data_IF_513288344822
#
_entry.id   IF_513288344822
#
_cell.length_a   1.000
_cell.length_b   1.000
_cell.length_c   1.000
_cell.angle_alpha   90.00
_cell.angle_beta   90.00
_cell.angle_gamma   90.00
#
_symmetry.space_group_name_H-M   'P 1'
#
loop_
_entity.id
_entity.type
_entity.pdbx_description
1 polymer ?
#
# COMPACT_ATOMS: atom_id res chain seq x y z
N UNK A 1 -25.23 17.40 9.49
CA UNK A 1 -24.05 17.62 8.94
C UNK A 1 -24.06 16.01 8.22
N UNK A 2 -23.75 15.93 7.52
CA UNK A 2 -23.00 14.54 6.41
C UNK A 2 -22.48 14.08 7.56
N UNK A 3 -22.10 12.62 7.89
CA UNK A 3 -21.34 11.98 8.40
C UNK A 3 -19.38 12.52 7.08
N UNK A 4 -19.58 12.09 6.12
CA UNK A 4 -18.70 12.94 5.33
C UNK A 4 -17.99 14.46 5.79
N UNK A 5 -18.94 15.17 5.67
CA UNK A 5 -18.39 16.80 6.11
C UNK A 5 -17.64 16.97 7.21
N UNK A 6 -18.32 15.78 8.14
CA UNK A 6 -17.76 15.88 9.67
C UNK A 6 -16.13 15.64 9.46
N UNK A 7 -16.22 14.46 8.71
CA UNK A 7 -14.49 13.78 8.58
C UNK A 7 -13.87 14.99 7.93
N UNK A 8 -14.32 14.98 6.94
CA UNK A 8 -13.41 15.80 6.27
C UNK A 8 -12.63 16.99 7.15
N UNK A 9 -13.79 17.73 7.50
CA UNK A 9 -13.58 19.49 8.80
C UNK A 9 -12.64 19.06 9.63
N UNK A 10 -13.10 17.50 10.71
CA UNK A 10 -12.31 16.84 11.36
C UNK A 10 -11.00 16.89 11.18
N UNK A 11 -10.09 16.11 10.06
CA UNK A 11 -8.73 15.92 9.09
C UNK A 11 -8.71 17.12 8.83
N UNK A 12 -9.40 17.88 8.33
CA UNK A 12 -8.44 19.64 7.90
C UNK A 12 -8.22 20.11 9.23
N UNK A 13 -8.70 20.01 10.20
CA UNK A 13 -8.35 20.58 11.50
C UNK A 13 -7.47 19.45 12.35
N UNK A 14 -7.65 18.65 12.10
CA UNK A 14 -6.43 17.71 13.09
C UNK A 14 -4.84 18.21 11.87
N UNK A 15 -4.73 18.03 10.57
CA UNK A 15 -3.66 18.96 9.75
C UNK A 15 -3.01 20.25 9.66
N UNK A 16 -4.37 21.10 10.36
CA UNK A 16 -3.46 22.09 11.01
C UNK A 16 -3.19 22.52 12.05
N UNK A 17 -3.18 21.74 12.58
CA UNK A 17 -2.51 21.07 13.88
C UNK A 17 -1.13 20.17 14.30
N UNK A 18 -1.01 19.46 13.03
CA UNK A 18 0.41 18.84 12.73
C UNK A 18 1.46 19.41 13.08
N UNK A 19 1.91 18.57 13.87
CA UNK A 19 3.77 19.10 14.03
C UNK A 19 4.68 18.23 14.07
N UNK A 20 5.33 17.73 13.05
CA UNK A 20 6.24 16.95 13.00
C UNK A 20 7.54 16.98 14.01
N UNK A 21 7.84 16.01 14.56
CA UNK A 21 9.01 15.95 15.41
C UNK A 21 10.50 16.47 14.45
N UNK A 22 11.15 17.64 14.95
CA UNK A 22 12.21 17.69 14.61
C UNK A 22 12.91 16.45 13.99
N UNK A 23 12.89 16.36 12.71
CA UNK A 23 13.66 14.69 12.30
C UNK A 23 15.06 14.65 12.94
N UNK A 24 15.23 13.39 13.29
CA UNK A 24 16.98 13.13 13.75
C UNK A 24 17.77 13.38 12.84
N UNK A 25 17.29 13.87 11.35
CA UNK A 25 18.03 14.02 10.06
C UNK A 25 17.42 14.95 9.70
N UNK A 26 18.86 16.02 9.48
CA UNK A 26 18.76 17.40 9.19
C UNK A 26 18.09 17.48 7.80
N UNK A 27 17.40 18.18 7.42
CA UNK A 27 16.99 18.34 6.24
C UNK A 27 17.77 18.81 5.06
N UNK A 28 19.27 18.97 5.31
CA UNK A 28 20.07 19.32 4.66
C UNK A 28 21.00 17.47 4.40
N UNK A 29 20.90 16.57 4.98
CA UNK A 29 21.03 15.07 4.89
C UNK A 29 19.75 14.57 4.26
N UNK A 30 18.41 15.11 3.70
CA UNK A 30 17.35 14.34 3.29
C UNK A 30 18.36 14.06 1.91
N UNK A 31 17.60 12.68 1.41
CA UNK A 31 18.13 12.22 -0.25
C UNK A 31 17.12 13.28 -0.99
N UNK A 32 17.44 13.67 -2.34
CA UNK A 32 16.27 14.00 -3.13
C UNK A 32 15.78 12.91 -3.66
N UNK A 33 14.62 13.27 -3.81
CA UNK A 33 13.82 11.74 -5.05
C UNK A 33 12.57 11.56 -4.92
N UNK A 34 11.99 10.73 -5.13
CA UNK A 34 10.43 10.32 -5.33
C UNK A 34 10.15 9.22 -4.27
N UNK A 35 9.28 8.86 -3.46
CA UNK A 35 8.51 8.23 -2.83
C UNK A 35 7.37 7.30 -3.74
N UNK A 36 7.10 6.30 -3.87
CA UNK A 36 6.06 5.79 -4.56
C UNK A 36 5.69 4.27 -3.81
N UNK A 37 3.87 4.43 -3.35
CA UNK A 37 3.10 4.06 -2.46
C UNK A 37 2.12 3.45 -3.74
N UNK A 38 2.40 2.12 -4.14
CA UNK A 38 1.15 1.62 -4.80
C UNK A 38 0.15 0.80 -3.59
N UNK A 39 -1.20 0.90 -3.65
CA UNK A 39 -2.37 0.40 -3.36
C UNK A 39 -2.96 -0.92 -4.03
N UNK A 40 -2.69 -2.07 -4.03
CA UNK A 40 -3.32 -2.99 -4.90
C UNK A 40 -4.64 -3.57 -4.76
N UNK A 41 -5.57 -3.96 -5.34
CA UNK A 41 -7.23 -3.88 -4.61
C UNK A 41 -7.13 -6.29 -4.69
N UNK A 42 -7.72 -6.28 -3.61
CA UNK A 42 -7.86 -7.71 -3.69
C UNK A 42 -7.13 -8.88 -4.12
N UNK A 43 -5.63 -8.66 -3.75
CA UNK A 43 -5.22 -9.50 -4.00
C UNK A 43 -4.54 -10.24 -2.86
N UNK A 44 -5.00 -11.91 -3.26
CA UNK A 44 -4.63 -12.89 -2.04
C UNK A 44 -3.04 -13.48 -2.35
N UNK A 45 -2.40 -13.26 -1.26
CA UNK A 45 -0.60 -13.55 -1.38
C UNK A 45 -0.34 -14.84 -1.26
N UNK A 46 -1.22 -15.96 -0.88
CA UNK A 46 -1.01 -17.34 -1.41
C UNK A 46 -1.61 -17.90 -2.77
N UNK A 47 -1.94 -16.86 -4.15
CA UNK A 47 -2.55 -17.24 -5.10
C UNK A 47 -1.28 -16.76 -6.01
N UNK A 48 -0.32 -15.91 -5.31
CA UNK A 48 0.68 -15.23 -5.87
C UNK A 48 2.19 -16.24 -5.72
N UNK A 49 2.96 -16.32 -6.45
CA UNK A 49 3.72 -16.96 -6.93
C UNK A 49 5.00 -16.22 -6.58
N UNK A 50 5.11 -15.63 -5.87
CA UNK A 50 6.09 -14.77 -5.17
C UNK A 50 6.14 -14.76 -3.63
N UNK A 51 4.74 -15.27 -2.84
CA UNK A 51 4.94 -15.61 -1.58
C UNK A 51 4.11 -16.64 -1.06
N UNK A 52 3.78 -17.65 -2.23
CA UNK A 52 3.67 -18.88 -2.31
C UNK A 52 4.45 -19.82 -3.34
N UNK A 53 5.76 -20.35 -2.96
CA UNK A 53 6.67 -21.21 -4.18
C UNK A 53 5.72 -22.36 -4.11
N UNK A 54 4.44 -22.56 -3.42
CA UNK A 54 3.55 -23.73 -3.71
C UNK A 54 2.75 -23.50 -4.60
N UNK A 55 2.39 -22.58 -5.00
CA UNK A 55 0.96 -21.97 -6.46
C UNK A 55 1.42 -22.92 -7.40
N UNK A 56 0.60 -23.27 -7.86
CA UNK A 56 0.58 -24.19 -9.00
C UNK A 56 1.09 -23.09 -10.22
N UNK A 57 0.61 -22.23 -10.07
CA UNK A 57 0.67 -21.06 -11.48
C UNK A 57 1.63 -20.07 -11.20
N UNK A 58 2.21 -19.38 -11.72
CA UNK A 58 3.16 -18.35 -12.20
C UNK A 58 2.49 -17.00 -12.18
N UNK A 59 1.66 -16.65 -11.43
CA UNK A 59 0.96 -15.36 -11.00
C UNK A 59 1.67 -13.92 -11.22
N UNK A 60 3.06 -13.97 -10.24
CA UNK A 60 3.47 -12.64 -9.68
C UNK A 60 5.06 -12.73 -10.43
N UNK A 61 5.46 -13.37 -12.43
CA UNK A 61 6.92 -13.85 -12.01
C UNK A 61 7.96 -13.11 -11.91
N UNK A 62 7.54 -11.62 -12.33
CA UNK A 62 8.55 -10.00 -11.79
C UNK A 62 8.62 -10.04 -10.18
N UNK A 63 7.87 -10.28 -9.16
CA UNK A 63 8.06 -10.16 -8.17
C UNK A 63 8.68 -10.94 -7.44
N UNK A 64 8.54 -12.52 -7.39
CA UNK A 64 9.13 -13.57 -7.60
C UNK A 64 10.79 -13.01 -8.02
N UNK A 65 11.13 -13.23 -9.32
CA UNK A 65 12.16 -12.90 -9.87
C UNK A 65 13.00 -11.57 -8.97
N UNK A 66 12.41 -10.86 -8.63
CA UNK A 66 12.82 -9.55 -7.37
C UNK A 66 12.88 -10.15 -5.77
N UNK A 67 12.44 -11.22 -5.67
CA UNK A 67 13.02 -11.73 -4.25
C UNK A 67 14.50 -12.13 -4.28
N UNK A 68 14.82 -11.10 -2.99
CA UNK A 68 16.07 -11.81 -3.16
C UNK A 68 17.06 -10.94 -3.45
N UNK A 69 16.57 -9.92 -4.86
CA UNK A 69 17.44 -8.42 -5.28
C UNK A 69 17.64 -7.90 -4.11
N UNK A 70 19.19 -6.96 -4.12
CA UNK A 70 19.34 -6.00 -3.32
C UNK A 70 18.04 -4.78 -3.35
N UNK A 71 18.02 -4.21 -2.12
CA UNK A 71 16.73 -3.19 -2.34
C UNK A 71 15.35 -3.96 -1.87
N UNK A 72 15.30 -5.04 -2.62
CA UNK A 72 13.41 -5.21 -2.03
C UNK A 72 13.65 -5.93 -0.49
N UNK A 73 12.70 -5.98 -0.26
CA UNK A 73 12.27 -6.74 1.11
C UNK A 73 10.82 -7.17 0.98
N UNK A 74 10.53 -8.33 0.74
CA UNK A 74 9.09 -9.34 1.12
C UNK A 74 8.66 -9.31 2.62
N UNK A 75 7.75 -8.97 3.05
CA UNK A 75 6.93 -9.51 4.15
C UNK A 75 6.06 -10.67 3.86
N UNK A 76 6.45 -11.93 4.18
CA UNK A 76 5.96 -12.98 4.04
C UNK A 76 4.27 -12.58 5.15
N UNK A 77 4.11 -12.57 6.58
CA UNK A 77 3.06 -12.27 7.13
C UNK A 77 2.03 -10.84 7.15
N UNK A 78 2.05 -10.90 5.92
CA UNK A 78 1.32 -9.63 6.11
C UNK A 78 -0.40 -9.57 5.99
N UNK A 79 -1.31 -9.17 6.96
CA UNK A 79 -2.79 -9.34 6.86
C UNK A 79 -3.42 -8.24 6.30
N UNK A 80 -4.14 -8.16 5.83
CA UNK A 80 -5.83 -6.76 5.88
C UNK A 80 -6.04 -6.41 7.18
N UNK A 81 -6.64 -5.18 7.91
CA UNK A 81 -7.59 -4.88 9.04
C UNK A 81 -8.42 -5.25 8.52
N UNK A 82 -8.96 -5.27 7.62
CA UNK A 82 -10.48 -5.85 7.53
C UNK A 82 -10.55 -5.91 5.58
N UNK A 83 -11.40 -7.12 5.42
CA UNK A 83 -11.92 -7.65 4.17
C UNK A 83 -12.41 -6.70 3.19
N UNK A 84 -12.23 -5.56 3.05
CA UNK A 84 -13.31 -3.63 2.34
C UNK A 84 -12.33 -3.17 2.24
N UNK A 85 -12.19 -2.68 0.86
CA UNK A 85 -11.63 -1.04 0.48
C UNK A 85 -11.45 0.22 1.42
N UNK A 86 -12.41 0.43 1.89
CA UNK A 86 -12.80 1.61 2.17
C UNK A 86 -12.02 1.39 3.53
N UNK A 87 -12.60 0.55 4.43
CA UNK A 87 -12.09 0.33 5.79
C UNK A 87 -10.63 0.06 5.71
N UNK A 88 -10.05 -0.67 4.99
CA UNK A 88 -8.54 -0.75 5.26
C UNK A 88 -7.52 0.22 4.80
N UNK A 89 -7.75 0.81 3.52
CA UNK A 89 -7.70 2.21 2.72
C UNK A 89 -7.36 3.20 4.09
N UNK A 90 -8.54 3.40 4.52
CA UNK A 90 -8.59 4.53 5.15
C UNK A 90 -8.06 4.53 6.62
N UNK A 91 -8.38 3.18 7.19
CA UNK A 91 -6.90 3.36 8.17
C UNK A 91 -5.24 3.33 8.33
N UNK A 92 -5.21 2.75 6.70
CA UNK A 92 -3.85 2.13 6.27
C UNK A 92 -2.98 3.59 6.13
N UNK A 93 -4.06 4.50 5.59
CA UNK A 93 -3.41 5.92 5.28
C UNK A 93 -3.44 6.70 6.41
N UNK A 94 -4.19 6.03 7.85
CA UNK A 94 -4.24 7.21 8.79
C UNK A 94 -3.54 6.80 10.25
N UNK A 95 -2.85 7.59 10.83
CA UNK A 95 -2.68 7.58 12.27
C UNK A 95 -3.69 6.38 12.93
N UNK A 96 -4.69 6.43 12.91
CA UNK A 96 -5.48 5.18 13.81
C UNK A 96 -5.72 3.91 13.13
N UNK A 97 -5.30 3.08 14.24
CA UNK A 97 -4.95 1.52 13.79
C UNK A 97 -5.95 1.01 14.68
N UNK A 98 -5.73 -0.44 14.76
CA UNK A 98 -6.19 -1.62 15.69
C UNK A 98 -5.82 -1.43 17.11
N UNK A 99 -4.56 -0.50 17.49
CA UNK A 99 -3.94 -0.72 18.44
C UNK A 99 -3.29 0.37 19.23
N UNK A 100 -4.07 1.87 18.86
CA UNK A 100 -3.86 2.76 19.39
C UNK A 100 -5.29 3.25 19.99
N UNK A 101 -5.99 3.08 19.76
CA UNK A 101 -7.50 3.70 20.29
C UNK A 101 -7.75 4.70 19.49
N UNK A 102 -7.11 5.44 18.68
CA UNK A 102 -7.30 6.89 17.93
C UNK A 102 -8.36 6.63 17.32
N UNK A 103 -9.39 7.42 18.03
CA UNK A 103 -10.74 7.10 16.37
C UNK A 103 -10.17 8.30 15.39
N UNK A 104 -11.13 7.33 13.99
CA UNK A 104 -10.11 8.02 12.72
C UNK A 104 -10.69 9.14 12.78
N UNK A 105 -11.69 9.88 13.38
CA UNK A 105 -12.56 11.09 13.25
C UNK A 105 -11.14 12.03 13.67
N UNK A 106 -10.17 11.86 14.97
CA UNK A 106 -9.43 12.71 15.48
C UNK A 106 -8.43 12.01 14.85
N UNK A 107 -7.60 10.88 13.67
CA UNK A 107 -6.42 11.05 13.35
C UNK A 107 -6.15 12.08 12.41
N UNK A 108 -4.40 11.70 12.20
CA UNK A 108 -4.15 12.75 10.84
C UNK A 108 -3.69 11.42 9.80
N UNK A 109 -3.46 12.33 8.61
CA UNK A 109 -3.55 11.65 7.34
C UNK A 109 -2.02 11.45 6.40
N UNK A 110 -1.28 10.25 5.60
CA UNK A 110 -0.23 10.29 5.54
C UNK A 110 0.40 11.06 4.52
N UNK A 111 -0.79 11.71 3.52
CA UNK A 111 -0.51 12.55 2.79
C UNK A 111 -0.09 13.94 3.51
N UNK A 112 -0.97 14.68 4.87
CA UNK A 112 -0.50 15.91 5.47
C UNK A 112 0.48 15.85 5.58
N UNK A 113 1.77 14.38 6.58
CA UNK A 113 2.17 14.06 7.06
C UNK A 113 3.28 14.23 5.55
N UNK A 114 3.62 13.89 4.64
CA UNK A 114 4.35 14.01 3.66
C UNK A 114 4.61 15.37 3.22
N UNK A 115 3.36 16.03 2.60
CA UNK A 115 3.42 17.52 2.28
C UNK A 115 3.97 18.31 3.45
N UNK A 116 4.34 18.35 4.81
CA UNK A 116 4.73 18.79 5.62
C UNK A 116 6.47 18.39 6.19
N UNK A 117 6.70 17.22 5.40
CA UNK A 117 8.24 16.63 5.40
C UNK A 117 8.81 17.76 3.99
N UNK A 118 8.02 18.03 3.25
CA UNK A 118 8.60 19.19 2.24
C UNK A 118 8.30 18.06 0.70
N UNK A 119 7.52 17.27 0.80
CA UNK A 119 7.16 16.29 -0.29
C UNK A 119 5.96 17.35 -1.19
N UNK A 120 5.94 17.16 -2.31
CA UNK A 120 4.76 17.76 -3.15
C UNK A 120 3.97 15.95 -3.39
N UNK A 121 2.66 16.26 -3.33
CA UNK A 121 2.28 14.78 -3.12
C UNK A 121 0.93 14.67 -4.31
N UNK A 122 0.88 13.39 -4.60
CA UNK A 122 0.00 13.36 -5.73
C UNK A 122 -0.79 11.49 -5.18
N UNK A 123 -2.50 12.21 -6.05
CA UNK A 123 -2.93 10.76 -5.68
C UNK A 123 -3.22 10.57 -7.05
N UNK A 124 -3.02 9.33 -7.49
CA UNK A 124 -3.52 8.86 -9.10
C UNK A 124 -4.07 7.60 -8.62
N UNK A 125 -5.28 7.61 -9.08
CA UNK A 125 -6.30 6.53 -8.49
C UNK A 125 -6.88 6.14 -10.32
N UNK A 126 -6.89 4.69 -10.41
CA UNK A 126 -7.78 3.91 -11.35
C UNK A 126 -9.27 3.67 -10.56
N UNK A 127 -9.17 3.65 -9.72
CA UNK A 127 -10.38 3.51 -8.74
C UNK A 127 -11.42 5.01 -8.75
N UNK A 128 -12.96 3.93 -9.28
CA UNK A 128 -13.94 5.60 -9.59
C UNK A 128 -13.93 6.51 -8.37
N UNK A 129 -14.19 7.82 -8.94
CA UNK A 129 -14.76 8.65 -7.87
C UNK A 129 -15.63 8.20 -7.35
N UNK A 130 -15.64 8.25 -5.74
CA UNK A 130 -16.24 7.78 -5.16
C UNK A 130 -18.21 8.08 -5.06
N UNK A 131 -19.07 6.76 -4.99
CA UNK A 131 -20.32 7.04 -4.30
C UNK A 131 -20.18 7.54 -3.11
N UNK A 132 -21.54 7.67 -2.85
CA UNK A 132 -20.90 7.86 -1.25
C UNK A 132 -20.58 6.92 -0.13
N UNK A 133 -20.71 5.47 -0.27
CA UNK A 133 -19.97 4.62 0.28
C UNK A 133 -18.33 4.61 0.32
N UNK A 134 -17.77 5.36 -0.56
CA UNK A 134 -16.42 5.27 -0.72
C UNK A 134 -15.61 6.58 -0.51
N UNK A 135 -16.71 7.28 0.38
CA UNK A 135 -16.78 8.54 0.72
C UNK A 135 -15.11 9.11 1.77
N UNK A 136 -14.59 8.18 2.50
CA UNK A 136 -13.04 8.23 3.38
C UNK A 136 -12.61 8.29 2.54
N UNK A 137 -11.59 7.31 1.74
CA UNK A 137 -10.99 7.39 0.64
C UNK A 137 -10.50 9.19 -0.23
N UNK A 138 -11.83 9.30 -0.78
CA UNK A 138 -12.25 10.77 -1.36
C UNK A 138 -11.90 11.82 -0.33
N UNK A 139 -11.80 11.75 0.98
CA UNK A 139 -11.58 12.75 1.52
C UNK A 139 -9.66 12.56 1.61
N UNK A 140 -9.35 11.69 1.84
CA UNK A 140 -7.67 11.52 1.86
C UNK A 140 -7.44 11.95 0.59
N UNK A 141 -7.80 11.32 -0.40
CA UNK A 141 -7.43 11.85 -2.13
C UNK A 141 -7.47 13.31 -1.77
N UNK A 142 -8.35 13.95 -1.68
CA UNK A 142 -8.42 15.61 -1.86
C UNK A 142 -7.12 16.22 -0.66
N UNK A 143 -6.87 15.50 0.39
CA UNK A 143 -5.47 16.03 0.80
C UNK A 143 -4.00 16.38 0.05
N UNK A 144 -3.77 15.37 -1.00
CA UNK A 144 -2.89 15.56 -2.23
C UNK A 144 -2.95 17.00 -2.79
N UNK A 145 -1.37 17.21 -3.41
CA UNK A 145 -1.11 19.18 -4.29
C UNK A 145 -1.92 18.11 -5.63
N UNK A 146 -1.81 17.23 -5.74
CA UNK A 146 -2.61 16.58 -7.30
C UNK A 146 -3.04 15.55 -7.43
N UNK A 147 -4.36 16.27 -8.15
CA UNK A 147 -5.10 14.52 -7.98
C UNK A 147 -5.52 13.96 -9.50
N UNK A 148 -5.95 12.87 -9.49
CA UNK A 148 -6.11 12.19 -10.78
C UNK A 148 -6.72 11.10 -10.70
N UNK A 149 -7.96 11.08 -11.33
CA UNK A 149 -9.19 9.41 -11.47
C UNK A 149 -8.90 9.75 -12.82
N UNK A 150 -8.38 8.38 -13.12
CA UNK A 150 -7.63 7.97 -14.16
C UNK A 150 -8.61 6.85 -14.69
N UNK A 151 -9.00 6.63 -16.05
CA UNK A 151 -9.86 5.67 -16.57
C UNK A 151 -9.18 4.65 -17.52
N UNK A 152 -9.44 3.73 -17.42
CA UNK A 152 -8.95 2.17 -18.31
C UNK A 152 -8.58 1.28 -17.56
N UNK A 153 -7.40 0.45 -17.75
CA UNK A 153 -6.52 -0.78 -17.52
C UNK A 153 -5.42 -0.01 -16.62
N UNK A 154 -4.90 -0.32 -15.49
CA UNK A 154 -4.25 -0.10 -14.62
C UNK A 154 -2.86 0.40 -15.52
N UNK A 155 -2.11 0.00 -16.11
CA UNK A 155 -1.21 0.68 -17.00
C UNK A 155 -1.14 2.12 -17.53
N UNK A 156 -2.77 2.65 -17.40
CA UNK A 156 -3.54 3.89 -17.95
C UNK A 156 -2.26 5.05 -16.55
N UNK A 157 -2.01 4.69 -15.54
CA UNK A 157 -1.43 5.22 -14.71
C UNK A 157 0.10 5.59 -15.45
N UNK A 158 0.40 4.94 -16.06
CA UNK A 158 1.98 5.17 -16.54
C UNK A 158 2.07 7.13 -17.54
N UNK A 159 1.00 6.82 -18.30
CA UNK A 159 0.97 8.01 -19.25
C UNK A 159 0.91 9.76 -17.70
N UNK A 160 -0.11 9.49 -16.66
CA UNK A 160 0.10 10.24 -15.37
C UNK A 160 1.23 10.21 -14.80
N UNK A 161 2.42 9.41 -14.59
CA UNK A 161 3.41 8.91 -13.95
C UNK A 161 4.41 9.88 -14.80
N UNK A 162 4.55 10.15 -16.36
CA UNK A 162 5.09 10.88 -17.30
C UNK A 162 4.91 12.52 -17.30
N UNK A 163 4.03 12.70 -16.23
CA UNK A 163 3.89 14.33 -15.53
C UNK A 163 4.42 15.23 -14.63
N UNK A 164 4.89 14.03 -13.72
CA UNK A 164 4.90 14.08 -12.76
C UNK A 164 7.14 14.74 -13.24
N UNK A 165 7.04 16.04 -12.37
CA UNK A 165 8.77 16.35 -12.34
C UNK A 165 9.65 15.59 -11.71
N UNK A 166 10.92 15.24 -12.63
CA UNK A 166 11.78 14.71 -11.28
C UNK A 166 12.62 15.27 -10.77
N UNK A 167 12.82 15.97 -10.93
CA UNK A 167 13.46 17.17 -9.87
C UNK A 167 12.85 17.51 -8.75
N UNK A 168 11.96 17.08 -8.50
CA UNK A 168 11.22 17.06 -7.29
C UNK A 168 11.14 16.27 -5.78
N UNK A 169 11.08 16.68 -4.85
CA UNK A 169 10.81 15.96 -3.92
C UNK A 169 9.54 14.95 -3.94
N UNK A 170 8.98 13.88 -4.34
CA UNK A 170 7.64 13.91 -4.83
C UNK A 170 7.00 12.28 -3.55
N UNK A 171 5.96 12.61 -3.58
CA UNK A 171 5.21 11.53 -2.58
C UNK A 171 3.64 11.06 -3.51
N UNK A 172 3.80 9.67 -4.33
CA UNK A 172 2.80 9.62 -5.12
C UNK A 172 2.31 8.28 -4.53
N UNK A 173 1.08 8.71 -4.31
CA UNK A 173 0.11 7.52 -4.09
C UNK A 173 -1.00 7.10 -5.38
N UNK A 174 -0.47 5.55 -5.47
CA UNK A 174 -1.13 5.11 -6.89
C UNK A 174 -2.12 3.85 -6.11
N UNK A 175 -3.20 4.01 -6.64
CA UNK A 175 -4.45 3.21 -6.16
C UNK A 175 -5.62 2.32 -7.82
N UNK A 176 -4.53 1.32 -7.75
CA UNK A 176 -5.22 0.20 -8.89
C UNK A 176 -6.14 -0.28 -8.47
N UNK A 177 -6.62 -0.53 -9.91
CA UNK A 177 -8.14 -1.28 -10.28
C UNK A 177 -7.44 -2.95 -9.42
N UNK A 178 -6.36 -3.26 -9.86
CA UNK A 178 -5.96 -4.94 -9.46
C UNK A 178 -7.00 -5.77 -9.51
N UNK A 179 -7.08 -6.53 -9.13
CA UNK A 179 -7.89 -8.05 -8.74
C UNK A 179 -9.29 -7.73 -8.25
N UNK A 180 -10.10 -6.76 -8.64
CA UNK A 180 -11.03 -6.35 -8.02
C UNK A 180 -12.56 -7.36 -8.71
N UNK A 181 -13.51 -7.62 -8.27
CA UNK A 181 -14.40 -8.22 -8.46
C UNK A 181 -14.78 -7.74 -10.11
N UNK A 182 -15.28 -9.01 -10.65
CA UNK A 182 -15.10 -8.66 -12.37
C UNK A 182 -13.98 -8.87 -12.92
N UNK A 183 -12.95 -9.73 -12.49
CA UNK A 183 -11.55 -9.79 -12.97
C UNK A 183 -11.44 -9.84 -14.15
N UNK A 184 -12.34 -10.63 -15.09
CA UNK A 184 -12.27 -10.66 -16.84
C UNK A 184 -12.42 -8.77 -17.30
N UNK A 185 -13.01 -8.11 -16.26
CA UNK A 185 -12.60 -6.25 -16.82
C UNK A 185 -11.38 -5.57 -16.52
N UNK A 186 -10.33 -6.20 -15.43
CA UNK A 186 -9.12 -5.89 -14.82
C UNK A 186 -8.02 -6.11 -15.96
N UNK A 187 -8.48 -7.18 -16.88
CA UNK A 187 -6.72 -7.22 -17.75
C UNK A 187 -7.40 -6.24 -18.97
N UNK A 188 -6.72 -6.19 -19.92
CA UNK A 188 -6.67 -6.09 -21.33
C UNK A 188 -6.84 -6.85 -22.54
N UNK A 189 -7.49 -7.95 -23.14
CA UNK A 189 -7.20 -8.07 -24.02
C UNK A 189 -6.16 -8.56 -24.92
N UNK A 190 -5.68 -7.11 -25.50
CA UNK A 190 -4.10 -7.56 -25.48
C UNK A 190 -3.05 -8.32 -25.11
N UNK A 191 -3.29 -7.77 -23.59
CA UNK A 191 -2.31 -8.80 -22.26
C UNK A 191 -2.26 -9.92 -22.64
N UNK A 192 -3.41 -10.75 -22.75
CA UNK A 192 -3.81 -11.98 -22.92
C UNK A 192 -3.76 -12.69 -23.94
N UNK A 193 -3.95 -12.43 -25.05
CA UNK A 193 -3.38 -12.47 -25.91
C UNK A 193 -1.66 -12.46 -26.60
N UNK A 194 -1.03 -11.44 -26.01
CA UNK A 194 0.63 -11.72 -26.44
C UNK A 194 1.11 -12.32 -25.00
N UNK A 195 0.43 -12.98 -24.12
CA UNK A 195 1.28 -13.83 -23.32
C UNK A 195 0.70 -14.95 -23.67
N UNK A 196 -0.40 -15.61 -24.59
CA UNK A 196 -0.64 -16.55 -24.76
C UNK A 196 -1.71 -17.48 -23.54
N UNK A 197 -2.00 -16.38 -22.87
CA UNK A 197 -2.98 -17.32 -21.70
C UNK A 197 -4.69 -17.67 -21.83
N UNK A 198 -4.77 -19.10 -21.58
CA UNK A 198 -5.63 -19.40 -21.15
C UNK A 198 -6.71 -19.32 -19.92
N UNK A 199 -7.71 -18.17 -20.42
CA UNK A 199 -8.86 -17.95 -19.25
C UNK A 199 -10.17 -18.31 -19.76
N UNK A 200 -10.65 -19.66 -18.95
CA UNK A 200 -11.84 -20.82 -19.04
C UNK A 200 -12.50 -20.55 -17.32
N UNK A 201 -11.99 -20.02 -16.28
CA UNK A 201 -12.97 -20.10 -15.36
C UNK A 201 -12.51 -18.51 -14.17
N UNK A 202 -13.26 -18.75 -13.48
CA UNK A 202 -13.26 -17.41 -12.21
C UNK A 202 -11.84 -17.63 -11.71
N UNK A 203 -11.33 -18.43 -11.57
CA UNK A 203 -10.03 -18.45 -10.75
C UNK A 203 -8.56 -18.59 -11.75
N UNK A 204 -8.88 -17.92 -13.08
CA UNK A 204 -8.16 -18.08 -14.37
C UNK A 204 -8.19 -16.93 -14.77
N UNK A 205 -9.17 -16.34 -14.26
CA UNK A 205 -9.22 -14.82 -14.68
C UNK A 205 -8.64 -14.12 -14.12
N UNK A 206 -9.38 -14.40 -12.05
CA UNK A 206 -7.94 -13.94 -10.74
C UNK A 206 -6.60 -13.98 -11.09
N UNK A 207 -6.14 -15.49 -11.35
CA UNK A 207 -4.74 -15.53 -11.14
C UNK A 207 -4.05 -14.54 -12.86
N UNK A 208 -5.07 -14.16 -13.77
CA UNK A 208 -4.38 -13.43 -14.94
C UNK A 208 -4.60 -12.14 -14.41
N UNK A 209 -5.45 -11.39 -13.34
CA UNK A 209 -5.64 -10.23 -12.91
C UNK A 209 -4.25 -9.74 -12.33
N UNK A 210 -3.96 -11.10 -11.12
CA UNK A 210 -2.50 -11.13 -10.63
C UNK A 210 -1.24 -10.78 -11.68
N UNK A 211 -1.53 -11.20 -12.41
CA UNK A 211 -0.44 -11.52 -13.47
C UNK A 211 -0.41 -10.19 -14.06
N UNK A 212 -1.33 -9.80 -14.37
CA UNK A 212 -1.24 -8.41 -15.65
C UNK A 212 -0.87 -7.02 -14.27
N UNK A 213 -0.81 -7.26 -12.86
CA UNK A 213 -0.95 -6.51 -11.55
C UNK A 213 0.72 -6.38 -11.44
N UNK A 214 1.05 -7.32 -11.42
CA UNK A 214 2.37 -7.59 -11.41
C UNK A 214 3.69 -7.10 -12.76
N UNK A 215 2.98 -7.04 -13.83
CA UNK A 215 3.50 -6.41 -14.99
C UNK A 215 3.33 -4.70 -14.94
N UNK A 216 2.07 -4.63 -14.32
CA UNK A 216 2.24 -2.77 -14.04
C UNK A 216 3.41 -2.10 -13.03
N UNK A 217 3.20 -3.40 -12.15
CA UNK A 217 4.31 -2.92 -10.70
C UNK A 217 5.79 -2.84 -11.52
N UNK A 218 5.78 -3.88 -12.54
CA UNK A 218 6.95 -3.65 -13.25
C UNK A 218 7.36 -2.71 -14.00
N UNK A 219 6.55 -1.91 -14.43
CA UNK A 219 6.43 -0.95 -15.30
C UNK A 219 6.76 0.68 -14.24
N UNK A 220 5.87 0.24 -13.43
CA UNK A 220 5.89 1.85 -12.63
C UNK A 220 7.18 1.73 -11.86
N UNK A 221 8.13 0.83 -11.75
CA UNK A 221 9.28 0.62 -10.70
C UNK A 221 10.27 0.66 -11.36
N UNK A 222 10.23 0.40 -13.00
CA UNK A 222 11.17 0.42 -13.76
C UNK A 222 10.57 2.14 -14.01
N UNK A 223 9.71 3.13 -14.82
CA UNK A 223 9.67 4.54 -14.70
C UNK A 223 10.27 4.90 -13.76
N UNK A 224 9.93 4.51 -12.69
CA UNK A 224 10.38 5.33 -11.17
C UNK A 224 11.83 5.53 -10.64
N UNK A 225 12.73 4.18 -11.23
CA UNK A 225 13.64 4.30 -10.86
C UNK A 225 14.17 5.18 -12.07
N UNK A 226 14.01 5.18 -13.47
CA UNK A 226 14.85 5.85 -14.44
C UNK A 226 14.65 7.47 -14.39
N UNK A 227 13.29 7.42 -13.94
CA UNK A 227 12.41 9.00 -14.48
C UNK A 227 12.43 9.53 -13.71
N UNK A 228 11.92 8.99 -12.01
CA UNK A 228 11.72 9.65 -11.22
C UNK A 228 12.53 9.87 -10.14
N UNK A 229 13.76 9.42 -9.98
CA UNK A 229 14.78 9.19 -9.10
C UNK A 229 14.05 8.38 -7.80
N UNK A 230 13.40 7.47 -7.76
CA UNK A 230 12.80 6.79 -7.29
C UNK A 230 14.27 6.28 -6.14
N UNK A 231 13.79 6.90 -4.76
CA UNK A 231 14.09 5.97 -3.47
C UNK A 231 13.57 5.67 -2.66
N UNK A 232 12.40 5.15 -3.03
CA UNK A 232 11.52 4.01 -2.15
C UNK A 232 9.99 3.60 -3.16
N UNK A 233 9.68 2.40 -3.19
CA UNK A 233 8.46 2.11 -3.62
C UNK A 233 7.98 1.11 -2.30
N UNK A 234 6.74 1.13 -2.13
CA UNK A 234 5.79 0.55 -1.10
C UNK A 234 5.07 -0.18 -2.33
N UNK A 235 4.58 -1.48 -2.23
CA UNK A 235 3.13 -2.44 -2.80
C UNK A 235 2.58 -2.90 -1.43
N UNK A 236 1.12 -2.82 -1.52
CA UNK A 236 0.31 -3.77 -0.75
C UNK A 236 -1.18 -3.57 -1.17
N UNK A 237 -1.58 -4.73 -0.85
CA UNK A 237 -2.96 -4.91 -1.51
C UNK A 237 -3.85 -4.43 0.17
N UNK A 238 -5.05 -3.85 -0.35
CA UNK A 238 -5.62 -3.44 0.29
C UNK A 238 -6.13 -4.76 1.39
N UNK A 239 -7.22 -5.43 0.53
CA UNK A 239 -7.34 -6.69 0.92
C UNK A 239 -7.25 -8.02 0.25
N UNK A 240 -7.02 -8.99 0.94
CA UNK A 240 -6.61 -10.28 -0.33
C UNK A 240 -8.56 -11.00 -0.71
N UNK A 241 -8.57 -11.81 -1.28
CA UNK A 241 -9.69 -12.63 -2.18
C UNK A 241 -9.75 -13.95 -1.96
N UNK A 242 -11.03 -14.37 -1.75
CA UNK A 242 -11.18 -16.03 -1.36
C UNK A 242 -12.56 -16.00 -2.15
N UNK A 243 -12.10 -17.39 -2.88
CA UNK A 243 -12.40 -17.37 -4.63
C UNK A 243 -14.26 -18.08 -4.25
N UNK A 244 -14.63 -18.04 -3.52
CA UNK A 244 -15.74 -18.72 -3.03
C UNK A 244 -16.25 -17.22 -3.00
N UNK A 245 -16.03 -16.76 -1.98
CA UNK A 245 -16.89 -15.92 -0.72
C UNK A 245 -16.50 -14.58 -1.19
N UNK A 246 -15.79 -14.21 -2.24
CA UNK A 246 -14.86 -13.03 -2.26
C UNK A 246 -14.37 -12.39 -1.53
N UNK A 247 -14.96 -11.54 -0.63
CA UNK A 247 -14.28 -10.52 0.22
C UNK A 247 -15.36 -9.89 1.58
N UNK A 248 -15.93 -10.31 2.02
CA UNK A 248 -17.03 -10.01 2.76
C UNK A 248 -16.63 -10.27 4.39
N UNK A 249 -17.37 -9.62 5.21
CA UNK A 249 -17.05 -9.76 6.73
C UNK A 249 -17.99 -10.81 6.95
N UNK A 250 -18.94 -11.47 6.27
CA UNK A 250 -19.52 -12.58 6.96
C UNK A 250 -20.25 -13.33 5.36
N UNK A 251 -19.81 -14.67 5.73
CA UNK A 251 -18.67 -15.78 6.41
C UNK A 251 -17.24 -14.77 5.91
N UNK A 252 -16.76 -14.60 7.22
CA UNK A 252 -15.46 -14.06 7.31
C UNK A 252 -14.57 -15.32 7.02
N UNK A 253 -13.62 -15.47 6.12
CA UNK A 253 -12.45 -16.37 5.94
C UNK A 253 -11.22 -15.64 6.03
N UNK A 254 -10.27 -15.71 6.44
CA UNK A 254 -8.95 -15.40 6.31
C UNK A 254 -7.91 -14.98 5.38
N UNK A 255 -8.30 -16.13 4.12
CA UNK A 255 -7.92 -15.83 2.67
C UNK A 255 -8.08 -14.32 2.46
N UNK A 256 -9.60 -13.59 2.50
CA UNK A 256 -10.01 -12.70 2.58
C UNK A 256 -9.11 -11.49 2.96
N UNK A 257 -8.07 -11.51 3.94
CA UNK A 257 -7.19 -10.92 4.44
C UNK A 257 -5.43 -11.18 4.46
N UNK A 258 -5.32 -12.47 3.84
CA UNK A 258 -4.09 -12.59 3.25
C UNK A 258 -3.50 -11.45 2.22
N UNK A 259 -2.39 -10.81 2.52
CA UNK A 259 -2.40 -9.35 1.28
C UNK A 259 -0.69 -9.33 1.31
N UNK A 260 -0.52 -9.54 -0.22
CA UNK A 260 0.62 -9.09 -0.61
C UNK A 260 1.68 -7.88 0.20
N UNK A 261 2.51 -7.81 0.78
CA UNK A 261 3.74 -6.67 1.17
C UNK A 261 4.94 -6.65 0.54
N UNK A 262 5.68 -5.15 -0.07
CA UNK A 262 6.83 -5.25 -0.17
C UNK A 262 7.44 -4.09 -0.39
N UNK A 263 8.54 -3.76 0.11
CA UNK A 263 9.58 -2.57 -0.10
C UNK A 263 10.45 -2.54 -0.91
N UNK A 264 11.07 -1.43 -2.01
CA UNK A 264 12.00 -1.86 -2.48
C UNK A 264 12.81 -0.04 -1.83
N UNK A 265 13.83 -0.19 -1.67
CA UNK A 265 15.16 0.86 -0.61
C UNK A 265 15.81 0.89 -2.08
N UNK A 266 15.89 2.12 -3.18
CA UNK A 266 17.40 2.66 -4.18
C UNK A 266 18.63 2.45 -3.08
N UNK A 267 19.93 2.00 -3.48
CA UNK A 267 20.85 1.91 -3.19
C UNK A 267 21.19 3.21 -2.57
N UNK A 268 21.53 4.54 -3.19
CA UNK A 268 21.18 5.41 -2.61
C UNK A 268 20.51 5.99 -0.98
N UNK A 269 19.21 5.28 -0.87
CA UNK A 269 18.67 5.31 -0.18
C UNK A 269 18.84 4.61 1.42
N UNK A 270 19.40 3.34 0.73
CA UNK A 270 20.33 2.39 1.47
C UNK A 270 21.70 2.70 2.43
N UNK A 271 22.76 3.50 1.81
CA UNK A 271 23.49 4.49 2.27
C UNK A 271 23.09 5.39 2.85
N UNK A 272 22.20 6.29 2.75
CA UNK A 272 22.04 7.16 3.70
C UNK A 272 21.08 6.60 4.68
N UNK A 273 20.16 5.94 4.98
CA UNK A 273 19.62 5.05 6.15
C UNK A 273 19.92 4.07 6.31
N UNK A 274 21.01 4.02 6.83
CA UNK A 274 21.53 2.24 7.11
C UNK A 274 20.77 1.30 8.08
N UNK A 275 20.66 2.18 9.04
CA UNK A 275 19.54 1.90 10.19
C UNK A 275 18.01 1.51 10.13
N UNK A 276 17.44 2.03 8.88
CA UNK A 276 15.84 2.25 8.44
C UNK A 276 15.93 0.41 7.58
N UNK A 277 17.09 0.53 6.47
CA UNK A 277 17.18 -0.83 5.78
C UNK A 277 17.67 -2.15 6.54
N UNK A 278 18.28 -1.90 7.37
CA UNK A 278 18.62 -2.90 7.91
C UNK A 278 17.47 -3.54 9.17
N UNK A 279 17.10 -2.67 9.54
CA UNK A 279 15.60 -2.64 10.53
C UNK A 279 14.51 -3.39 9.73
N UNK A 280 14.53 -3.26 8.34
CA UNK A 280 13.20 -3.46 7.52
C UNK A 280 13.68 -4.98 7.36
N UNK A 281 14.82 -5.33 6.73
CA UNK A 281 15.20 -6.54 6.42
C UNK A 281 15.53 -6.88 7.36
N UNK A 282 15.59 -6.86 8.79
CA UNK A 282 15.76 -7.80 9.79
C UNK A 282 14.20 -8.37 10.46
N UNK A 283 12.96 -7.14 9.94
CA UNK A 283 11.79 -7.53 10.25
C UNK A 283 10.71 -8.28 9.26
N UNK A 284 11.66 -8.77 8.24
CA UNK A 284 10.94 -9.28 6.98
C UNK A 284 9.94 -10.77 7.51
N UNK A 285 10.22 -10.92 8.30
CA UNK A 285 9.54 -12.32 8.76
C UNK A 285 8.27 -12.25 10.00
N UNK A 286 8.11 -11.11 10.48
CA UNK A 286 7.76 -10.29 11.11
C UNK A 286 6.14 -9.93 11.02
N UNK A 287 4.96 -10.02 11.93
CA UNK A 287 3.40 -10.36 11.74
C UNK A 287 3.18 -9.10 11.28
N UNK A 288 2.62 -8.59 10.67
CA UNK A 288 2.06 -7.05 9.97
C UNK A 288 0.55 -6.97 9.39
N UNK A 289 0.31 -6.06 9.88
CA UNK A 289 -0.99 -5.87 9.43
C UNK A 289 -1.11 -3.79 8.81
N UNK A 290 -1.75 -4.17 7.50
CA UNK A 290 -1.91 -2.65 6.62
C UNK A 290 -2.22 -1.62 7.20
N UNK A 291 -2.76 -1.41 8.79
CA UNK A 291 -3.27 -0.54 9.20
C UNK A 291 -1.80 0.26 9.99
N UNK A 292 -0.64 -0.39 9.79
CA UNK A 292 0.38 0.07 10.05
C UNK A 292 1.15 0.78 9.26
N UNK A 293 0.50 0.42 7.74
CA UNK A 293 1.45 1.24 6.91
C UNK A 293 1.79 2.80 7.24
N UNK A 294 0.53 3.71 8.06
CA UNK A 294 1.31 5.36 7.86
C UNK A 294 2.33 4.75 9.02
N UNK A 295 2.87 4.02 9.96
CA UNK A 295 3.75 4.64 11.09
C UNK A 295 4.80 3.94 9.93
N UNK A 296 4.76 2.95 9.24
CA UNK A 296 5.87 2.45 8.50
C UNK A 296 6.01 3.28 7.23
N UNK A 297 5.48 4.26 5.98
CA UNK A 297 5.96 4.88 5.69
C UNK A 297 6.33 6.20 6.20
N UNK A 298 6.01 6.56 7.86
CA UNK A 298 6.18 7.65 8.40
C UNK A 298 8.15 7.39 8.39
N UNK A 299 8.08 6.36 8.94
CA UNK A 299 9.82 6.03 9.22
C UNK A 299 10.37 6.11 7.76
N UNK A 300 9.65 5.30 6.50
CA UNK A 300 10.36 5.64 5.26
C UNK A 300 10.88 7.06 4.94
N UNK A 301 9.96 7.92 5.49
CA UNK A 301 10.51 9.38 4.79
C UNK A 301 10.67 10.47 5.90
N UNK A 302 11.18 9.55 6.39
CA UNK A 302 11.96 9.97 8.19
C UNK A 302 10.79 11.38 8.84
N UNK A 303 9.34 11.54 8.53
CA UNK A 303 8.79 12.41 9.08
C UNK A 303 7.81 11.99 10.27
N UNK A 304 8.33 11.85 11.88
CA UNK A 304 8.01 11.82 12.81
C UNK A 304 6.74 12.54 13.21
N UNK A 305 6.15 12.16 12.83
CA UNK A 305 4.37 13.04 13.73
C UNK A 305 4.80 12.80 15.21
N UNK A 306 3.79 13.57 16.13
CA UNK A 306 3.26 13.65 17.31
C UNK A 306 2.65 12.02 17.63
N UNK A 307 1.66 11.73 16.48
CA UNK A 307 0.87 10.47 16.63
C UNK A 307 2.02 9.35 16.35
N UNK A 308 3.22 9.65 15.76
CA UNK A 308 4.38 8.28 15.43
C UNK A 308 4.48 7.32 16.88
N UNK A 309 4.14 6.00 16.09
CA UNK A 309 4.34 5.08 17.14
C UNK A 309 5.67 3.94 16.50
N UNK A 310 6.87 4.47 17.14
CA UNK A 310 7.96 3.38 16.53
C UNK A 310 7.63 1.76 16.61
N UNK A 311 7.56 1.45 17.68
CA UNK A 311 7.20 0.19 17.85
C UNK A 311 5.66 -0.88 16.22
N UNK A 312 5.37 -0.14 16.04
CA UNK A 312 3.95 -0.73 14.68
C UNK A 312 5.29 0.06 13.72
N UNK A 313 5.92 0.75 13.16
CA UNK A 313 6.55 0.99 12.35
C UNK A 313 7.64 -0.54 12.23
N UNK A 314 7.33 -1.13 10.61
CA UNK A 314 7.97 -2.26 10.46
C UNK A 314 9.23 -1.95 9.91
N UNK A 315 10.09 -0.74 9.75
CA UNK A 315 10.83 -0.29 9.26
C UNK A 315 11.88 0.18 10.63
N UNK A 316 11.18 0.18 11.76
CA UNK A 316 11.95 0.27 13.65
C UNK A 316 12.34 -0.91 13.67
N UNK A 317 13.53 -0.43 14.37
CA UNK A 317 14.49 -1.76 15.32
C UNK A 317 13.82 -1.91 16.31
N UNK A 318 12.79 -1.08 16.94
CA UNK A 318 11.81 -1.12 17.72
C UNK A 318 10.90 -1.31 17.36
N UNK A 319 10.50 -2.20 16.30
CA UNK A 319 8.84 -3.25 15.96
C UNK A 319 8.69 -4.15 16.62
N UNK A 320 7.48 -4.58 17.62
CA UNK A 320 7.30 -5.52 18.53
C UNK A 320 5.84 -6.36 18.16
N UNK A 321 4.80 -5.72 17.20
CA UNK A 321 3.83 -6.59 16.84
C UNK A 321 4.14 -8.20 17.55
N UNK A 322 3.57 -8.68 18.09
CA UNK A 322 3.55 -10.53 17.83
C UNK A 322 2.32 -10.82 17.74
N UNK A 323 2.02 -12.04 16.42
CA UNK A 323 1.00 -12.56 15.92
C UNK A 323 -0.03 -12.99 16.85
N UNK A 324 0.18 -13.05 18.48
CA UNK A 324 -0.61 -13.27 19.37
C UNK A 324 -1.53 -11.79 19.61
N UNK A 325 -1.32 -11.02 19.58
CA UNK A 325 -1.74 -9.60 19.46
C UNK A 325 -2.22 -8.86 18.09
N UNK A 326 -1.54 -9.69 17.00
CA UNK A 326 -2.50 -9.15 15.71
C UNK A 326 -3.63 -9.31 15.38
N UNK A 327 -4.27 -8.43 15.04
CA UNK A 327 -5.73 -7.90 14.61
C UNK A 327 -6.00 -7.95 13.66
N UNK A 328 -7.60 -8.54 13.11
CA UNK A 328 -8.22 -7.96 12.09
C UNK A 328 -9.59 -7.54 12.15
N UNK A 329 -10.08 -7.36 10.97
CA UNK A 329 -12.02 -6.99 11.34
C UNK A 329 -12.05 -5.87 12.20
N UNK A 330 -11.13 -4.41 12.14
CA UNK A 330 -11.30 -3.68 13.38
C UNK A 330 -11.14 -4.38 14.57
N UNK A 331 -10.16 -5.06 14.98
CA UNK A 331 -9.81 -5.41 16.11
C UNK A 331 -10.74 -6.54 17.03
N UNK A 332 -11.68 -6.83 16.03
CA UNK A 332 -12.42 -8.32 16.33
C UNK A 332 -11.69 -9.47 15.81
N UNK A 333 -11.06 -9.79 15.53
CA UNK A 333 -10.75 -11.36 15.21
C UNK A 333 -9.22 -11.46 15.38
N UNK A 334 -8.55 -12.23 16.48
CA UNK A 334 -7.22 -12.39 15.90
C UNK A 334 -6.53 -12.91 14.86
N UNK A 335 -4.75 -12.75 14.78
CA UNK A 335 -4.57 -13.64 13.60
C UNK A 335 -3.97 -14.51 14.24
N UNK A 336 -3.78 -15.00 15.30
CA UNK A 336 -3.64 -16.12 15.72
C UNK A 336 -4.40 -17.37 15.11
N UNK A 337 -5.93 -16.97 15.28
CA UNK A 337 -6.65 -17.96 15.32
C UNK A 337 -6.34 -18.13 13.29
N UNK A 338 -5.84 -17.95 12.68
CA UNK A 338 -5.61 -17.89 11.65
C UNK A 338 -4.52 -19.58 11.69
N UNK A 339 -4.81 -20.62 10.74
CA UNK A 339 -4.52 -22.06 10.91
C UNK A 339 -3.54 -22.29 9.52
N UNK A 340 -3.99 -21.67 8.91
CA UNK A 340 -3.64 -21.76 6.95
C UNK A 340 -1.71 -21.24 7.23
#
# INVERSE_FOLDING_TARGET
>A
MNAFVQLQNNIEQNSDNLEIKASAIPSSKKIPGSIIIVIGESANRDMMSAFNSSYSKNTTPWEKASRGKNGFIFFDNSFANFPNTVMAVTQALTSSNQYNGIPLKDSIDLLDVAHKAGYHTYWLSLQNKSTVSDAGITVLANRADTIKWIHGHDEAVLSELKNIPPTENNFIIIHLNGSHFRYDRRVPQEFIEKNNLAVESKTDWYNTSLQYTDCVLKEIYHYGKESLHMQAMVYFSDHGEDMEYTHTSSPFLFDMVHIPFWIYLSPEYQAAYHDTYQSSRKNEKEIFTNDLMFESISGIIHAESTSYQPEYDITSSKYNLSRNHALTLHGKKYIKDDTE
#
